data_IF_320710889429
#
_entry.id   IF_320710889429
#
_cell.length_a   1.000
_cell.length_b   1.000
_cell.length_c   1.000
_cell.angle_alpha   90.00
_cell.angle_beta   90.00
_cell.angle_gamma   90.00
#
_symmetry.space_group_name_H-M   'P 1'
#
loop_
_entity.id
_entity.type
_entity.pdbx_description
1 polymer ?
#
# COMPACT_ATOMS: atom_id res chain seq x y z
N UNK A 1 2.69 -13.48 2.29
CA UNK A 1 2.07 -13.38 3.86
C UNK A 1 1.17 -13.65 4.02
N UNK A 2 0.73 -13.00 5.67
CA UNK A 2 -0.79 -13.17 5.80
C UNK A 2 -0.36 -12.30 6.65
N UNK A 3 -1.43 -10.61 6.04
CA UNK A 3 -2.08 -9.76 6.86
C UNK A 3 -2.08 -9.25 7.83
N UNK A 4 -3.24 -10.38 9.28
CA UNK A 4 -3.44 -10.48 10.32
C UNK A 4 -1.94 -10.94 10.99
N UNK A 5 -0.79 -11.33 10.57
CA UNK A 5 0.28 -11.18 11.26
C UNK A 5 1.32 -10.27 11.06
N UNK A 6 0.96 -9.17 10.29
CA UNK A 6 1.49 -7.54 10.52
C UNK A 6 0.95 -7.18 11.45
N UNK A 7 -0.33 -7.34 11.48
CA UNK A 7 -1.18 -6.37 12.50
C UNK A 7 -1.09 -7.21 14.28
N UNK A 8 -0.88 -8.32 14.20
CA UNK A 8 -0.15 -8.73 15.44
C UNK A 8 0.76 -8.43 16.28
N UNK A 9 1.82 -8.30 15.13
CA UNK A 9 3.14 -7.88 14.84
C UNK A 9 3.30 -6.39 15.48
N UNK A 10 2.18 -5.93 14.79
CA UNK A 10 2.26 -3.99 15.18
C UNK A 10 1.98 -4.27 16.72
N UNK A 11 0.80 -4.75 17.13
CA UNK A 11 0.38 -4.73 18.32
C UNK A 11 1.45 -4.85 19.00
N UNK A 12 2.18 -5.94 19.16
CA UNK A 12 3.00 -6.87 20.19
C UNK A 12 4.34 -5.60 20.39
N UNK A 13 4.78 -4.98 18.81
CA UNK A 13 6.17 -4.13 19.10
C UNK A 13 5.76 -2.78 19.48
N UNK A 14 4.34 -2.27 19.28
CA UNK A 14 3.84 -1.06 20.40
C UNK A 14 3.63 -1.38 21.16
N UNK A 15 3.15 -2.14 22.04
CA UNK A 15 2.83 -2.58 23.44
C UNK A 15 4.26 -2.73 24.18
N UNK A 16 5.11 -3.69 23.46
CA UNK A 16 6.99 -3.52 24.11
C UNK A 16 7.61 -1.95 23.93
N UNK A 17 7.52 -1.39 22.60
CA UNK A 17 8.18 0.08 22.86
C UNK A 17 7.43 1.00 24.09
N UNK A 18 5.88 0.90 24.65
CA UNK A 18 5.62 1.38 25.15
C UNK A 18 5.53 1.45 26.93
N UNK A 19 6.39 -0.70 26.79
CA UNK A 19 6.62 -0.83 28.01
C UNK A 19 7.55 -0.01 28.60
N UNK A 20 8.64 0.40 27.94
CA UNK A 20 9.87 0.75 28.45
C UNK A 20 10.05 2.80 28.01
N UNK A 21 9.29 3.09 27.84
CA UNK A 21 8.95 4.71 28.06
C UNK A 21 8.19 4.99 28.97
N UNK A 22 8.95 5.96 30.21
CA UNK A 22 7.98 6.56 31.01
C UNK A 22 6.71 7.34 30.36
N UNK A 23 5.24 7.06 30.39
CA UNK A 23 4.32 7.67 30.00
C UNK A 23 3.87 7.89 28.36
N UNK A 24 4.92 6.86 27.91
CA UNK A 24 4.69 7.05 26.65
C UNK A 24 3.20 7.19 25.74
N UNK A 25 2.16 6.05 26.68
CA UNK A 25 0.75 6.67 25.67
C UNK A 25 0.34 8.45 25.47
N UNK A 26 0.80 8.59 26.44
CA UNK A 26 0.31 10.32 26.98
C UNK A 26 0.82 11.19 25.56
N UNK A 27 2.61 10.49 25.56
CA UNK A 27 3.14 11.34 24.49
C UNK A 27 3.05 11.08 23.58
N UNK A 28 2.63 10.34 22.90
CA UNK A 28 2.47 9.74 21.62
C UNK A 28 1.19 11.14 20.71
N UNK A 29 2.02 11.99 19.44
CA UNK A 29 1.85 12.66 19.22
C UNK A 29 0.94 12.65 17.75
N UNK A 30 1.76 11.32 16.76
CA UNK A 30 0.86 10.98 15.55
C UNK A 30 1.59 9.21 15.42
N UNK A 31 0.72 8.62 14.61
CA UNK A 31 1.69 7.80 13.88
C UNK A 31 1.69 8.16 12.57
N UNK A 32 2.92 7.61 11.85
CA UNK A 32 3.37 7.06 10.67
C UNK A 32 3.75 5.68 10.26
N UNK A 33 3.05 4.80 9.52
CA UNK A 33 3.10 3.93 8.98
C UNK A 33 4.31 3.82 7.46
N UNK A 34 5.16 2.81 7.83
CA UNK A 34 5.67 2.30 6.41
C UNK A 34 6.31 1.40 6.52
N UNK A 35 6.15 0.82 5.41
CA UNK A 35 6.42 -0.87 5.04
C UNK A 35 6.52 -1.27 3.67
N UNK A 36 6.97 -2.74 3.67
CA UNK A 36 7.32 -3.17 2.49
C UNK A 36 6.07 -3.10 1.16
N UNK A 37 6.42 -2.74 0.41
CA UNK A 37 6.12 -2.08 -0.84
C UNK A 37 5.60 -2.93 -1.90
N UNK A 38 4.28 -2.75 -2.59
CA UNK A 38 4.16 -4.22 -3.91
C UNK A 38 3.52 -5.20 -3.23
N UNK A 39 3.09 -5.13 -2.03
CA UNK A 39 1.74 -5.81 -1.85
C UNK A 39 0.93 -5.88 -2.25
N UNK A 40 -0.22 -6.82 -2.83
CA UNK A 40 -1.33 -6.63 -2.90
C UNK A 40 -2.19 -7.38 -1.83
N UNK A 41 -2.96 -6.32 -1.09
CA UNK A 41 -3.73 -6.53 -0.03
C UNK A 41 -5.92 -6.00 -0.72
N UNK A 42 -6.07 -7.52 -0.91
CA UNK A 42 -7.94 -7.16 -1.56
C UNK A 42 -8.51 -7.34 -0.25
N UNK A 43 -9.49 -5.93 0.59
CA UNK A 43 -10.57 -5.57 1.05
C UNK A 43 -11.72 -5.48 0.86
N UNK A 44 -13.02 -6.00 1.57
CA UNK A 44 -13.85 -5.53 0.80
C UNK A 44 -14.66 -4.59 1.61
N UNK A 45 -15.60 -3.94 1.35
CA UNK A 45 -16.35 -2.92 2.09
C UNK A 45 -16.52 -2.38 3.55
N UNK A 46 -16.48 -3.53 3.94
CA UNK A 46 -16.38 -3.35 5.68
C UNK A 46 -14.76 -3.60 5.99
N UNK A 47 -13.79 -3.43 4.98
CA UNK A 47 -12.49 -3.47 5.54
C UNK A 47 -11.91 -5.01 5.83
N UNK A 48 -12.38 -6.09 5.77
CA UNK A 48 -12.67 -7.58 5.88
C UNK A 48 -11.85 -7.92 4.33
N UNK A 49 -10.43 -8.90 4.76
CA UNK A 49 -10.19 -9.25 3.81
C UNK A 49 -10.50 -10.51 3.11
N UNK A 50 -10.46 -10.12 1.37
CA UNK A 50 -11.09 -11.19 0.56
C UNK A 50 -10.50 -12.29 0.00
N UNK A 51 -9.53 -12.25 0.97
CA UNK A 51 -8.33 -13.22 0.89
C UNK A 51 -7.19 -13.78 1.97
N UNK A 52 -6.50 -14.45 2.52
CA UNK A 52 -6.35 -14.54 3.77
C UNK A 52 -4.41 -14.38 3.68
N UNK A 53 -3.98 -14.13 2.23
CA UNK A 53 -2.80 -13.96 2.08
C UNK A 53 -2.26 -13.10 0.81
N UNK A 54 -1.59 -11.75 1.13
CA UNK A 54 -1.48 -10.99 0.26
C UNK A 54 0.46 -11.85 -0.69
N UNK A 55 -0.03 -11.21 -1.93
CA UNK A 55 1.47 -11.66 -2.78
C UNK A 55 2.38 -10.50 -2.47
N UNK A 56 3.82 -11.12 -2.02
CA UNK A 56 4.95 -9.74 -1.78
C UNK A 56 5.46 -9.29 -3.28
N UNK A 57 6.48 -7.76 -3.31
CA UNK A 57 7.68 -8.13 -3.69
C UNK A 57 8.20 -8.40 -4.51
N UNK A 58 8.75 -9.62 -3.85
CA UNK A 58 9.83 -11.13 -3.93
C UNK A 58 8.85 -12.21 -4.82
N UNK A 59 7.64 -11.83 -4.93
CA UNK A 59 6.67 -13.32 -5.24
C UNK A 59 7.23 -12.98 -7.08
N UNK A 60 7.11 -14.13 -7.92
CA UNK A 60 7.18 -14.17 -9.36
C UNK A 60 6.42 -14.70 -9.90
N UNK A 61 5.60 -15.34 -9.03
CA UNK A 61 4.34 -15.99 -10.11
C UNK A 61 3.50 -15.26 -10.81
N UNK A 62 3.93 -13.78 -10.87
CA UNK A 62 2.98 -13.41 -11.80
C UNK A 62 3.69 -12.85 -13.38
N UNK A 63 4.77 -13.79 -13.52
CA UNK A 63 5.89 -13.09 -14.96
C UNK A 63 4.71 -13.70 -16.16
N UNK A 64 4.06 -14.48 -16.15
CA UNK A 64 3.12 -14.78 -17.78
C UNK A 64 2.10 -13.17 -17.39
N UNK A 65 1.88 -13.01 -16.33
CA UNK A 65 1.21 -11.11 -16.71
C UNK A 65 1.89 -10.00 -17.02
N UNK A 66 3.10 -10.40 -16.62
CA UNK A 66 4.18 -9.28 -17.06
C UNK A 66 4.77 -9.56 -18.12
N UNK A 67 5.18 -10.91 -18.62
CA UNK A 67 5.32 -10.97 -19.97
C UNK A 67 3.63 -10.51 -21.40
N UNK A 68 2.55 -10.42 -20.57
CA UNK A 68 1.28 -9.99 -21.52
C UNK A 68 2.00 -8.69 -21.71
N UNK A 69 1.87 -8.27 -20.46
CA UNK A 69 1.79 -6.53 -20.01
C UNK A 69 3.16 -5.71 -21.38
N UNK A 70 4.36 -6.53 -21.38
CA UNK A 70 5.07 -6.49 -22.18
C UNK A 70 4.91 -6.47 -23.80
N UNK A 71 3.85 -7.04 -24.20
CA UNK A 71 3.31 -6.92 -25.21
C UNK A 71 2.43 -6.23 -25.51
N UNK A 72 1.62 -5.19 -24.43
CA UNK A 72 0.38 -4.71 -24.47
C UNK A 72 0.98 -3.39 -24.61
N UNK A 73 2.11 -2.74 -24.16
CA UNK A 73 2.67 -1.31 -23.86
C UNK A 73 3.81 -1.81 -24.56
N UNK A 74 4.27 -0.51 -25.77
CA UNK A 74 5.53 -0.18 -26.01
C UNK A 74 6.46 0.35 -24.69
N UNK A 75 7.85 0.01 -24.53
CA UNK A 75 8.58 0.63 -23.37
C UNK A 75 8.76 1.94 -23.52
N UNK A 76 8.92 2.34 -24.40
CA UNK A 76 8.76 4.23 -24.24
C UNK A 76 7.03 4.66 -23.83
N UNK A 77 6.26 3.88 -24.31
CA UNK A 77 5.27 4.42 -23.66
C UNK A 77 4.91 4.08 -21.95
N UNK A 78 5.46 2.79 -21.72
CA UNK A 78 5.33 2.41 -20.41
C UNK A 78 6.64 3.71 -19.52
N UNK A 79 8.02 4.12 -20.10
CA UNK A 79 8.29 4.58 -19.53
C UNK A 79 7.94 6.19 -19.23
N UNK A 80 6.97 6.35 -20.13
CA UNK A 80 6.33 7.78 -20.40
C UNK A 80 5.38 7.96 -19.40
N UNK A 81 4.48 7.05 -19.25
CA UNK A 81 3.19 6.95 -18.49
C UNK A 81 3.66 6.50 -16.71
N UNK A 82 4.63 5.59 -16.33
CA UNK A 82 4.85 5.14 -15.19
C UNK A 82 6.16 5.92 -14.99
N UNK A 83 7.30 6.31 -15.43
CA UNK A 83 8.78 5.88 -15.30
C UNK A 83 9.34 4.52 -15.08
N UNK A 84 8.31 3.20 -15.19
CA UNK A 84 8.96 2.29 -14.89
C UNK A 84 8.82 1.21 -16.40
N UNK A 85 9.08 -0.02 -16.34
CA UNK A 85 8.77 -0.90 -17.24
C UNK A 85 7.53 -2.05 -16.51
N UNK A 86 7.04 -2.53 -17.48
CA UNK A 86 6.33 -3.89 -16.32
C UNK A 86 7.33 -5.02 -15.63
N UNK A 87 7.23 -5.31 -14.51
CA UNK A 87 7.35 -6.26 -13.69
C UNK A 87 6.80 -7.02 -12.79
N UNK A 88 7.35 -8.41 -12.53
CA UNK A 88 6.20 -8.79 -11.62
C UNK A 88 6.19 -8.67 -10.40
N UNK A 89 7.04 -8.02 -9.77
CA UNK A 89 6.81 -6.74 -8.17
C UNK A 89 5.83 -6.40 -8.40
N UNK A 90 4.89 -5.48 -9.60
CA UNK A 90 3.95 -4.91 -9.65
C UNK A 90 3.09 -5.31 -9.24
N UNK A 91 1.89 -4.23 -8.84
CA UNK A 91 0.60 -4.38 -8.02
C UNK A 91 -0.02 -4.84 -9.01
N UNK A 92 -0.16 -4.38 -10.58
CA UNK A 92 -0.73 -4.38 -11.69
C UNK A 92 -0.49 -6.07 -12.14
N UNK A 93 0.49 -6.54 -11.64
CA UNK A 93 1.04 -7.85 -12.58
C UNK A 93 0.46 -8.51 -11.51
N UNK A 94 0.52 -8.20 -10.04
CA UNK A 94 -0.23 -9.34 -9.24
C UNK A 94 -1.65 -9.05 -9.19
N UNK A 95 -2.66 -8.06 -9.76
CA UNK A 95 -3.95 -8.04 -9.37
C UNK A 95 -4.36 -8.97 -10.83
N UNK A 96 -3.89 -8.75 -11.90
CA UNK A 96 -3.79 -9.74 -13.56
C UNK A 96 -4.35 -11.01 -13.02
N UNK A 97 -3.04 -11.87 -12.34
CA UNK A 97 -2.83 -13.10 -11.83
C UNK A 97 -4.13 -13.22 -10.79
N UNK A 98 -4.09 -12.42 -9.90
CA UNK A 98 -5.36 -12.83 -9.12
C UNK A 98 -6.68 -12.98 -9.82
N UNK A 99 -7.28 -12.04 -10.72
CA UNK A 99 -8.08 -11.89 -11.81
C UNK A 99 -8.31 -13.45 -12.61
N UNK A 100 -7.10 -14.08 -12.74
CA UNK A 100 -7.62 -15.63 -13.43
C UNK A 100 -7.63 -16.65 -12.63
N UNK A 101 -6.76 -16.12 -11.12
CA UNK A 101 -6.66 -17.29 -10.43
C UNK A 101 -7.40 -17.23 -9.13
N UNK A 102 -7.86 -16.54 -8.37
CA UNK A 102 -8.63 -15.82 -7.64
C UNK A 102 -9.64 -14.70 -7.88
N UNK A 103 -10.70 -15.12 -8.83
CA UNK A 103 -11.52 -14.23 -9.12
C UNK A 103 -12.77 -13.82 -8.70
N UNK A 104 -13.01 -14.63 -7.78
CA UNK A 104 -13.76 -14.62 -6.15
C UNK A 104 -12.98 -13.64 -5.69
N UNK A 105 -11.87 -13.41 -4.94
CA UNK A 105 -11.66 -12.17 -4.13
C UNK A 105 -11.52 -11.33 -4.68
N UNK A 106 -10.93 -10.78 -5.94
CA UNK A 106 -11.10 -9.89 -6.67
C UNK A 106 -12.65 -9.26 -6.35
N UNK A 107 -13.84 -9.91 -6.78
CA UNK A 107 -14.80 -9.63 -7.20
C UNK A 107 -15.01 -9.02 -5.90
N UNK A 108 -15.31 -9.69 -4.81
CA UNK A 108 -15.51 -9.16 -3.85
C UNK A 108 -14.82 -8.39 -2.84
N UNK A 109 -13.60 -7.87 -3.69
CA UNK A 109 -12.98 -6.39 -3.33
C UNK A 109 -12.97 -5.76 -3.62
N UNK A 110 -13.57 -4.59 -2.42
CA UNK A 110 -13.80 -2.98 -2.40
C UNK A 110 -12.62 -1.90 -3.02
N UNK A 111 -11.74 -2.33 -2.22
CA UNK A 111 -10.11 -1.99 -1.96
C UNK A 111 -9.05 -2.89 -2.35
N UNK A 112 -8.13 -2.12 -3.25
CA UNK A 112 -6.73 -3.07 -3.09
C UNK A 112 -5.73 -1.89 -2.18
N UNK A 113 -4.97 -2.44 -1.32
CA UNK A 113 -3.94 -1.64 -0.23
C UNK A 113 -3.07 -2.35 -0.58
N UNK A 114 -1.24 -1.88 0.26
CA UNK A 114 -0.57 -1.77 0.23
C UNK A 114 -0.23 -2.35 1.35
N UNK A 115 0.76 -3.28 2.11
CA UNK A 115 0.61 -3.66 3.03
C UNK A 115 0.73 -2.38 4.09
N UNK A 116 1.38 -1.70 4.32
CA UNK A 116 0.78 -0.31 4.85
C UNK A 116 -0.39 0.44 5.01
N UNK A 117 -0.99 0.11 3.97
CA UNK A 117 -2.11 1.44 3.50
C UNK A 117 -2.99 -0.19 4.56
N UNK A 118 -3.25 -1.19 4.32
CA UNK A 118 -3.70 -2.08 5.27
C UNK A 118 -3.28 -1.68 6.50
N UNK A 119 -1.91 -1.41 7.30
CA UNK A 119 -2.26 -1.44 8.71
C UNK A 119 -2.66 0.07 8.58
N UNK A 120 -2.68 1.02 7.98
CA UNK A 120 -3.56 2.05 7.98
C UNK A 120 -4.98 2.31 8.43
N UNK A 121 -5.36 1.13 7.32
CA UNK A 121 -6.83 0.60 7.71
C UNK A 121 -7.29 0.08 8.82
N UNK A 122 -6.67 -0.62 9.54
CA UNK A 122 -7.01 -1.09 10.92
C UNK A 122 -6.67 0.15 11.88
N UNK A 123 -5.48 0.96 11.92
CA UNK A 123 -5.85 1.86 12.75
C UNK A 123 -6.58 2.89 12.84
N UNK A 124 -7.20 3.32 11.67
CA UNK A 124 -8.10 4.60 11.11
C UNK A 124 -9.47 3.92 10.96
N UNK A 125 -9.32 3.10 10.11
CA UNK A 125 -10.82 2.85 9.56
C UNK A 125 -10.96 3.29 7.94
N UNK A 126 -9.90 3.95 7.26
CA UNK A 126 -9.88 4.72 6.10
C UNK A 126 -8.89 3.98 4.87
N UNK A 127 -9.52 4.36 3.77
CA UNK A 127 -8.57 3.59 2.55
C UNK A 127 -7.81 5.03 1.80
N UNK A 128 -6.74 4.88 2.03
CA UNK A 128 -5.87 5.27 1.10
C UNK A 128 -4.80 4.91 0.35
N UNK A 129 -3.73 5.63 -0.17
CA UNK A 129 -3.01 5.15 -1.16
C UNK A 129 -1.83 6.29 -1.22
N UNK A 130 -0.40 6.10 -0.98
CA UNK A 130 0.29 7.59 -1.35
C UNK A 130 0.97 7.21 -2.57
N UNK A 131 2.07 8.24 -3.05
CA UNK A 131 2.44 8.71 -4.35
C UNK A 131 3.55 7.56 -4.55
N UNK A 132 4.02 7.35 -3.60
CA UNK A 132 5.04 5.81 -3.32
C UNK A 132 5.30 5.34 -3.56
N UNK A 133 3.95 4.58 -2.92
CA UNK A 133 3.42 3.31 -3.39
C UNK A 133 2.70 2.97 -4.92
N UNK A 134 1.78 4.38 -4.87
CA UNK A 134 1.34 4.26 -6.34
C UNK A 134 1.80 4.16 -7.37
N UNK A 135 3.24 5.36 -7.53
CA UNK A 135 4.11 5.14 -8.73
C UNK A 135 4.60 3.80 -9.09
N UNK A 136 4.68 2.62 -8.35
CA UNK A 136 5.43 1.63 -8.33
C UNK A 136 4.38 0.60 -8.39
N UNK A 137 3.37 0.95 -8.74
CA UNK A 137 1.80 -0.35 -8.70
C UNK A 137 1.70 -0.15 -10.48
N UNK A 138 2.26 0.45 -11.43
CA UNK A 138 2.03 0.33 -13.13
C UNK A 138 0.51 0.86 -13.24
N UNK A 139 0.37 1.57 -12.70
CA UNK A 139 -1.13 1.94 -12.91
C UNK A 139 -1.53 3.45 -12.62
N UNK A 140 -0.39 4.11 -12.05
CA UNK A 140 -0.38 5.81 -12.09
C UNK A 140 0.25 6.53 -13.42
N UNK A 141 -0.09 7.51 -13.38
CA UNK A 141 0.46 8.08 -14.24
C UNK A 141 1.40 9.02 -13.56
N UNK A 142 2.94 8.87 -13.88
CA UNK A 142 3.63 9.93 -13.42
C UNK A 142 3.60 11.20 -13.33
N UNK A 143 2.93 11.73 -14.60
CA UNK A 143 2.67 13.42 -14.60
C UNK A 143 1.49 13.58 -14.22
N UNK A 144 0.61 13.18 -13.93
CA UNK A 144 -0.62 13.65 -13.13
C UNK A 144 -0.52 13.38 -11.91
N UNK A 145 0.18 12.24 -11.24
CA UNK A 145 -0.12 11.79 -9.67
C UNK A 145 -1.32 11.15 -10.02
N UNK A 146 -2.04 10.64 -10.51
CA UNK A 146 -2.72 10.17 -10.26
C UNK A 146 -3.56 8.86 -10.87
N UNK A 147 -4.23 8.17 -11.00
CA UNK A 147 -4.66 6.84 -11.27
C UNK A 147 -4.18 6.63 -12.87
N UNK A 148 -4.17 6.13 -14.04
CA UNK A 148 -4.03 6.36 -15.49
C UNK A 148 -5.89 5.37 -15.86
N UNK A 149 -6.40 5.71 -16.34
CA UNK A 149 -7.15 5.38 -17.24
C UNK A 149 -6.60 4.37 -18.09
N UNK A 150 -6.51 4.90 -18.74
CA UNK A 150 -5.22 4.01 -20.25
C UNK A 150 -4.38 2.76 -19.61
N UNK A 151 -3.97 3.09 -18.02
CA UNK A 151 -3.45 2.02 -17.56
C UNK A 151 -4.72 0.63 -17.29
N UNK A 152 -5.28 1.42 -16.68
CA UNK A 152 -6.85 0.59 -15.97
C UNK A 152 -7.20 0.33 -17.03
N UNK A 153 -7.62 0.65 -17.89
CA UNK A 153 -8.23 -0.36 -19.29
C UNK A 153 -7.04 -1.13 -20.37
N UNK A 154 -5.73 -1.03 -20.66
CA UNK A 154 -4.62 -1.89 -20.36
C UNK A 154 -5.26 -3.03 -20.08
N UNK A 155 -5.03 -2.79 -18.64
CA UNK A 155 -4.57 -4.09 -18.02
C UNK A 155 -5.93 -4.82 -17.42
N UNK A 156 -7.30 -4.27 -17.78
CA UNK A 156 -8.35 -4.77 -17.07
C UNK A 156 -8.92 -4.36 -15.89
N UNK A 157 -7.91 -4.19 -15.11
CA UNK A 157 -8.30 -4.25 -13.68
C UNK A 157 -8.89 -3.21 -13.42
N UNK A 158 -10.52 -3.63 -12.18
CA UNK A 158 -11.61 -3.01 -12.07
C UNK A 158 -10.73 -1.56 -11.68
N UNK A 159 -11.34 0.01 -12.12
CA UNK A 159 -10.75 0.87 -11.26
C UNK A 159 -11.33 1.25 -9.90
N UNK A 160 -12.45 0.71 -9.54
CA UNK A 160 -13.32 1.37 -7.89
C UNK A 160 -12.32 0.49 -7.19
N UNK A 161 -11.10 -0.79 -7.13
CA UNK A 161 -10.05 -0.93 -6.65
C UNK A 161 -8.90 -0.67 -6.00
N UNK A 162 -9.20 0.48 -6.39
CA UNK A 162 -7.82 2.01 -6.63
C UNK A 162 -8.43 2.50 -5.64
N UNK A 163 -7.77 2.69 -4.49
CA UNK A 163 -7.96 3.49 -3.48
C UNK A 163 -7.70 5.25 -3.63
N UNK A 164 -8.18 6.43 -2.71
CA UNK A 164 -7.14 8.00 -3.47
C UNK A 164 -5.82 7.69 -2.87
N UNK A 165 -5.14 8.62 -4.63
CA UNK A 165 -3.96 8.97 -3.92
C UNK A 165 -3.89 10.01 -2.78
N UNK A 166 -2.64 9.92 -1.90
CA UNK A 166 -2.80 11.22 -1.08
C UNK A 166 -1.32 11.07 -0.83
N UNK A 167 -0.96 12.85 -0.62
CA UNK A 167 0.31 12.72 -0.11
C UNK A 167 0.70 12.54 1.11
N UNK A 168 1.78 12.10 1.14
CA UNK A 168 2.60 10.53 2.49
C UNK A 168 2.18 11.46 3.96
N UNK A 169 2.55 12.98 4.07
CA UNK A 169 2.40 13.83 4.99
C UNK A 169 0.69 14.43 5.44
N UNK A 170 0.18 13.73 4.80
CA UNK A 170 -1.25 14.23 5.32
C UNK A 170 -1.69 13.30 6.33
N UNK A 171 -2.35 13.94 7.05
CA UNK A 171 -3.30 13.00 8.17
C UNK A 171 -4.48 12.30 7.24
N UNK A 172 -4.41 11.03 7.57
CA UNK A 172 -5.05 9.97 6.90
C UNK A 172 -6.82 10.37 7.77
N UNK A 173 -6.45 9.62 9.30
CA UNK A 173 -7.39 10.28 9.75
C UNK A 173 -7.09 9.50 11.47
N UNK A 174 -8.17 10.05 12.42
CA UNK A 174 -7.42 9.70 13.66
C UNK A 174 -7.90 8.04 14.17
N UNK A 175 -7.00 7.40 14.99
CA UNK A 175 -6.64 6.34 15.77
C UNK A 175 -8.18 6.04 15.84
N UNK A 176 -8.71 4.76 15.36
CA UNK A 176 -9.82 4.41 16.06
C UNK A 176 -10.07 4.18 18.09
N UNK A 177 -11.19 3.78 18.58
CA UNK A 177 -11.09 3.22 19.44
C UNK A 177 -11.12 1.92 19.91
N UNK A 178 -11.06 0.96 18.66
CA UNK A 178 -10.52 -0.03 18.62
C UNK A 178 -9.31 -0.47 18.55
N UNK A 179 -8.79 0.19 17.47
CA UNK A 179 -7.04 0.45 17.47
C UNK A 179 -6.80 1.05 18.69
N UNK A 180 -7.26 1.66 19.04
CA UNK A 180 -6.28 2.27 20.43
C UNK A 180 -6.40 1.29 21.68
N UNK A 181 -7.88 1.18 21.75
CA UNK A 181 -7.25 -0.19 22.80
C UNK A 181 -6.36 -1.24 22.65
N UNK A 182 -6.48 -1.94 20.85
CA UNK A 182 -5.30 -3.09 21.06
C UNK A 182 -3.76 -2.63 21.14
N UNK A 183 -3.55 -1.00 21.28
CA UNK A 183 -2.12 -0.78 21.12
C UNK A 183 -2.15 -0.01 22.82
N UNK A 184 -2.76 0.67 23.82
CA UNK A 184 -2.71 0.88 24.62
C UNK A 184 -2.85 2.44 24.50
N UNK A 185 -3.09 2.89 23.81
CA UNK A 185 -2.71 4.32 23.07
C UNK A 185 -4.46 5.33 23.35
N UNK A 186 -4.01 6.69 23.22
CA UNK A 186 -5.47 7.23 23.27
C UNK A 186 -6.43 7.54 21.69
N UNK A 187 -7.26 7.24 21.59
CA UNK A 187 -8.48 7.65 20.90
C UNK A 187 -8.07 8.79 19.69
N UNK A 188 -8.05 9.20 18.39
CA UNK A 188 -8.11 10.30 18.12
C UNK A 188 -6.86 10.54 17.78
N UNK A 189 -5.39 10.10 18.32
CA UNK A 189 -3.88 10.51 17.81
C UNK A 189 -4.18 10.18 16.07
N UNK A 190 -3.29 11.73 15.59
CA UNK A 190 -3.47 11.43 14.13
C UNK A 190 -2.64 10.12 13.40
N UNK A 191 -3.22 10.08 12.45
CA UNK A 191 -2.67 8.57 11.81
C UNK A 191 -2.14 9.49 10.61
N UNK A 192 -0.72 9.14 9.72
CA UNK A 192 -0.75 10.09 8.70
C UNK A 192 -0.65 8.94 7.47
N UNK A 193 -0.53 9.31 6.50
CA UNK A 193 -0.85 8.36 5.29
C UNK A 193 0.54 7.71 5.21
N UNK A 194 1.66 7.95 5.27
CA UNK A 194 3.30 6.80 5.10
C UNK A 194 3.36 6.88 4.27
N UNK A 195 4.30 6.34 4.26
CA UNK A 195 4.95 5.68 2.39
C UNK A 195 5.70 4.82 2.46
N UNK A 196 6.01 3.75 0.98
CA UNK A 196 6.85 2.93 1.12
C UNK A 196 8.34 2.89 1.92
N UNK A 197 8.79 1.58 2.11
CA UNK A 197 10.18 1.57 2.99
C UNK A 197 11.28 1.97 2.33
N UNK A 198 11.00 2.02 1.12
CA UNK A 198 12.13 2.50 0.18
C UNK A 198 12.16 3.83 0.39
N UNK A 199 11.46 4.62 -0.06
CA UNK A 199 11.72 6.22 -0.48
C UNK A 199 12.02 6.73 1.13
N UNK A 200 11.51 5.84 1.99
CA UNK A 200 11.27 6.39 3.54
C UNK A 200 13.02 6.28 4.23
N UNK A 201 13.71 4.73 3.88
CA UNK A 201 15.16 5.09 3.95
C UNK A 201 16.11 6.10 3.02
N UNK A 202 15.49 6.45 1.95
CA UNK A 202 16.22 7.02 1.22
C UNK A 202 16.23 8.56 1.98
N UNK A 203 15.36 8.95 2.36
CA UNK A 203 15.04 10.22 3.09
C UNK A 203 16.45 10.32 4.71
N UNK A 204 15.56 8.55 5.46
CA UNK A 204 16.31 8.83 6.54
C UNK A 204 17.63 8.90 6.16
N UNK A 205 18.06 8.78 5.18
CA UNK A 205 19.69 8.39 4.89
C UNK A 205 20.19 9.95 3.89
N UNK A 206 19.15 11.34 4.24
CA UNK A 206 19.17 12.26 3.86
C UNK A 206 19.55 12.37 2.13
N UNK A 207 19.14 11.81 1.27
CA UNK A 207 18.72 11.66 0.10
C UNK A 207 17.39 12.20 -0.17
N UNK A 208 17.44 13.29 -0.33
CA UNK A 208 16.41 14.25 -0.29
C UNK A 208 16.24 15.68 -1.56
N UNK A 209 17.25 15.23 -2.53
CA UNK A 209 17.61 16.42 -3.46
C UNK A 209 18.18 15.25 -4.54
N UNK A 210 17.41 16.60 -5.81
CA UNK A 210 17.56 15.89 -7.34
C UNK A 210 19.59 15.64 -7.23
N UNK A 211 19.75 14.67 -8.09
CA UNK A 211 21.77 14.41 -8.18
C UNK A 211 21.78 13.43 -6.63
N UNK A 212 21.28 13.59 -5.63
CA UNK A 212 21.76 12.95 -4.58
C UNK A 212 21.33 11.08 -4.70
N UNK A 213 21.85 10.28 -4.94
CA UNK A 213 21.32 8.80 -4.88
C UNK A 213 22.22 8.01 -6.10
#
# INVERSE_FOLDING_TARGET
QRPADWWAGTIETINQVLAEVDDAPARVAAICACGQMHGAVLVDSNGLLTRETAPLWNDKRTQPQTDQLNKLIQPDDALRLTANLPSPAWPASKLMWLMENDPEAVTKAESLLMPKDWINLKLTGECAQDYTEASLSFLMDQSTRDWSDELIALTGIPGNLLSPIRNPSEILGGLTAKAANHLGLSTGIPVLVGAGDYPTALLGSGVCGAGMG
#
